data_IF_370596064752
#
_entry.id   IF_370596064752
#
_cell.length_a   1.000
_cell.length_b   1.000
_cell.length_c   1.000
_cell.angle_alpha   90.00
_cell.angle_beta   90.00
_cell.angle_gamma   90.00
#
_symmetry.space_group_name_H-M   'P 1'
#
loop_
_entity.id
_entity.type
_entity.pdbx_description
1 polymer ?
#
# COMPACT_ATOMS: atom_id res chain seq x y z
N UNK A 1 3.88 21.56 4.08
CA UNK A 1 4.62 19.54 4.11
C UNK A 1 4.49 19.51 5.55
N UNK A 2 3.99 18.27 6.16
CA UNK A 2 3.80 17.78 7.25
C UNK A 2 5.30 17.70 7.77
N UNK A 3 5.75 17.53 9.56
CA UNK A 3 6.98 16.62 9.67
C UNK A 3 7.12 15.57 9.29
N UNK A 4 7.97 14.45 8.67
CA UNK A 4 7.58 13.16 8.62
C UNK A 4 7.82 12.62 10.03
N UNK A 5 6.48 11.26 10.32
CA UNK A 5 6.18 10.75 11.14
C UNK A 5 7.09 9.41 11.50
N UNK A 6 7.52 8.95 11.88
CA UNK A 6 8.16 7.23 12.03
C UNK A 6 6.50 6.76 12.00
N UNK A 7 7.16 5.95 11.20
CA UNK A 7 6.26 4.70 10.53
C UNK A 7 6.67 3.53 10.95
N UNK A 8 5.95 2.05 11.14
CA UNK A 8 6.65 0.40 11.28
C UNK A 8 8.25 0.51 10.77
N UNK A 9 7.98 0.84 9.69
CA UNK A 9 9.51 0.72 9.08
C UNK A 9 11.07 1.46 9.97
N UNK A 10 10.42 2.61 10.33
CA UNK A 10 11.43 3.37 11.31
C UNK A 10 11.72 2.47 12.36
N UNK A 11 10.59 1.40 13.01
CA UNK A 11 10.43 0.56 14.76
C UNK A 11 11.59 -0.51 14.15
N UNK A 12 11.11 -1.19 13.22
CA UNK A 12 11.49 -2.13 12.33
C UNK A 12 13.09 -1.86 12.03
N UNK A 13 13.48 -0.99 11.73
CA UNK A 13 14.89 -0.26 11.35
C UNK A 13 15.66 -0.07 13.13
N UNK A 14 14.89 0.43 14.09
CA UNK A 14 15.40 0.73 15.15
C UNK A 14 16.00 -0.89 15.88
N UNK A 15 14.94 -1.36 15.78
CA UNK A 15 14.88 -2.91 16.38
C UNK A 15 15.99 -3.51 15.58
N UNK A 16 15.98 -3.88 14.28
CA UNK A 16 17.33 -4.14 13.65
C UNK A 16 18.66 -3.80 13.99
N UNK A 17 18.80 -2.70 14.12
CA UNK A 17 19.84 -2.10 14.53
C UNK A 17 20.47 -2.53 16.04
N UNK A 18 19.33 -2.45 17.12
CA UNK A 18 19.88 -2.87 18.24
C UNK A 18 19.90 -3.80 18.95
N UNK A 19 19.53 -4.97 18.00
CA UNK A 19 19.53 -6.60 18.51
C UNK A 19 20.25 -7.26 17.14
N UNK A 20 19.96 -6.79 16.51
CA UNK A 20 20.93 -7.61 15.09
C UNK A 20 20.13 -8.57 14.29
N UNK A 21 18.71 -8.26 14.67
CA UNK A 21 17.89 -9.46 13.98
C UNK A 21 16.51 -8.19 13.55
N UNK A 22 16.04 -9.07 12.22
CA UNK A 22 14.88 -8.01 11.48
C UNK A 22 13.83 -9.40 11.65
N UNK A 23 12.93 -8.46 11.30
CA UNK A 23 11.06 -10.01 11.41
C UNK A 23 11.87 -11.00 9.67
N UNK A 24 11.40 -12.01 10.32
CA UNK A 24 11.22 -12.90 9.07
C UNK A 24 9.70 -12.60 7.92
N UNK A 25 8.90 -11.88 8.97
CA UNK A 25 7.78 -11.85 8.46
C UNK A 25 7.14 -10.83 8.79
N UNK A 26 6.75 -9.21 7.04
CA UNK A 26 5.90 -8.45 7.89
C UNK A 26 4.51 -8.37 6.72
N UNK A 27 3.21 -8.44 7.93
CA UNK A 27 2.73 -8.69 7.55
C UNK A 27 1.47 -7.37 6.83
N UNK A 28 2.26 -6.40 7.34
CA UNK A 28 1.76 -4.69 6.84
C UNK A 28 2.32 -4.77 5.13
N UNK A 29 1.03 -3.72 4.57
CA UNK A 29 1.58 -3.24 3.40
C UNK A 29 2.80 -2.47 2.72
N UNK A 30 3.19 -3.23 1.89
CA UNK A 30 3.31 -3.26 0.92
C UNK A 30 3.21 -4.99 0.86
N UNK A 31 3.80 -5.61 1.45
CA UNK A 31 3.59 -7.15 1.68
C UNK A 31 2.31 -8.01 1.61
N UNK A 32 3.02 -8.97 0.86
CA UNK A 32 1.92 -9.83 0.15
C UNK A 32 0.70 -10.27 1.23
N UNK A 33 1.27 -11.04 2.56
CA UNK A 33 0.96 -11.72 3.59
C UNK A 33 -0.39 -11.31 3.80
N UNK A 34 -0.96 -9.72 3.93
CA UNK A 34 -2.34 -9.81 4.09
C UNK A 34 -3.28 -9.69 2.85
N UNK A 35 -2.92 -10.11 1.88
CA UNK A 35 -3.40 -9.91 0.53
C UNK A 35 -3.86 -11.30 0.62
N UNK A 36 -3.07 -12.23 0.80
CA UNK A 36 -3.28 -13.90 0.79
C UNK A 36 -4.38 -14.08 2.03
N UNK A 37 -4.12 -13.58 3.25
CA UNK A 37 -5.41 -13.25 4.71
C UNK A 37 -6.84 -13.01 3.68
N UNK A 38 -6.88 -11.72 3.15
CA UNK A 38 -8.31 -11.30 2.43
C UNK A 38 -8.70 -12.20 1.52
N UNK A 39 -7.93 -12.81 0.35
CA UNK A 39 -8.21 -13.57 -0.29
C UNK A 39 -8.63 -15.03 0.38
N UNK A 40 -8.22 -15.72 1.15
CA UNK A 40 -8.68 -16.81 2.05
C UNK A 40 -10.13 -16.16 2.57
N UNK A 41 -9.99 -15.37 3.72
CA UNK A 41 -11.23 -15.22 4.44
C UNK A 41 -12.47 -14.26 3.55
N UNK A 42 -12.11 -13.96 2.65
CA UNK A 42 -13.30 -13.75 1.95
C UNK A 42 -13.62 -14.58 0.62
N UNK A 43 -13.12 -16.01 0.33
CA UNK A 43 -13.13 -16.74 -0.83
C UNK A 43 -13.01 -15.89 -2.10
N UNK A 44 -12.36 -14.42 -2.30
CA UNK A 44 -12.43 -14.13 -3.83
C UNK A 44 -10.88 -13.69 -4.01
N UNK A 45 -10.90 -14.16 -4.85
CA UNK A 45 -9.31 -13.95 -5.84
C UNK A 45 -8.99 -12.61 -6.09
N UNK A 46 -7.52 -12.68 -6.00
CA UNK A 46 -7.18 -11.11 -6.18
C UNK A 46 -6.99 -10.28 -7.35
N UNK A 47 -7.56 -11.01 -8.37
CA UNK A 47 -7.94 -10.48 -10.02
C UNK A 47 -9.74 -9.96 -9.73
N UNK A 48 -9.99 -10.40 -8.68
CA UNK A 48 -11.91 -9.73 -8.41
C UNK A 48 -11.70 -8.88 -7.13
N UNK A 49 -10.75 -8.53 -6.94
CA UNK A 49 -10.56 -7.56 -5.87
C UNK A 49 -9.70 -6.18 -6.19
N UNK A 50 -10.22 -5.05 -5.83
CA UNK A 50 -9.69 -3.78 -5.81
C UNK A 50 -9.13 -3.13 -4.80
N UNK A 51 -7.65 -2.76 -4.43
CA UNK A 51 -6.73 -1.99 -3.68
C UNK A 51 -7.01 -0.55 -3.33
N UNK A 52 -7.67 -0.08 -2.88
CA UNK A 52 -8.44 1.62 -2.60
C UNK A 52 -7.10 1.95 -1.79
N UNK A 53 -6.67 3.49 -2.03
CA UNK A 53 -5.43 3.78 -0.86
C UNK A 53 -5.25 5.31 -1.71
N UNK A 54 -4.72 6.12 -0.99
CA UNK A 54 -3.76 7.31 -1.24
C UNK A 54 -2.48 7.48 -1.27
N UNK A 55 -1.92 6.21 -1.17
CA UNK A 55 0.03 6.17 -0.94
C UNK A 55 0.33 5.00 -2.07
N UNK A 56 1.14 5.55 -2.63
CA UNK A 56 1.86 4.93 -4.08
C UNK A 56 2.69 3.45 -3.32
N UNK A 57 3.53 4.09 -2.37
CA UNK A 57 4.37 3.01 -1.82
C UNK A 57 4.25 1.74 -0.88
N UNK A 58 2.35 2.16 -0.57
CA UNK A 58 2.25 1.11 0.26
C UNK A 58 0.42 0.65 -0.26
N UNK A 59 -0.43 1.59 -0.96
CA UNK A 59 -1.62 0.80 -1.08
C UNK A 59 -1.35 0.45 -2.95
N UNK A 60 -1.00 0.69 -3.37
CA UNK A 60 -0.72 0.62 -4.87
C UNK A 60 0.18 -0.11 -5.46
N UNK A 61 1.54 -0.24 -4.39
CA UNK A 61 2.56 -1.10 -4.38
C UNK A 61 1.73 -2.69 -4.31
N UNK A 62 1.07 -2.25 -2.99
CA UNK A 62 0.51 -3.98 -2.43
C UNK A 62 -0.37 -4.20 -3.14
N UNK A 63 -1.10 -3.68 -4.03
CA UNK A 63 -2.74 -4.21 -4.66
C UNK A 63 -1.79 -4.88 -5.92
N UNK A 64 -1.31 -3.95 -6.67
CA UNK A 64 -0.04 -4.95 -7.66
C UNK A 64 0.55 -5.55 -6.92
N UNK A 65 1.40 -5.95 -5.92
CA UNK A 65 1.88 -7.13 -5.38
C UNK A 65 1.26 -8.67 -5.13
N UNK A 66 0.03 -8.28 -5.10
CA UNK A 66 -1.09 -9.35 -5.25
C UNK A 66 -1.92 -9.45 -6.28
N UNK A 67 -1.68 -8.68 -7.27
CA UNK A 67 -2.25 -9.02 -8.45
C UNK A 67 -3.94 -8.41 -7.96
N UNK A 68 -4.11 -7.69 -7.28
CA UNK A 68 -5.25 -6.55 -7.52
C UNK A 68 -5.34 -5.85 -8.38
N UNK A 69 -6.63 -5.61 -8.48
CA UNK A 69 -6.70 -3.96 -9.31
C UNK A 69 -6.64 -3.09 -8.35
N UNK A 70 -5.84 -1.27 -8.58
CA UNK A 70 -5.32 -0.57 -7.94
C UNK A 70 -5.98 0.51 -8.43
N UNK A 71 -6.60 1.50 -7.10
CA UNK A 71 -7.60 2.52 -7.83
C UNK A 71 -6.81 3.49 -6.39
N UNK A 72 -6.10 4.99 -6.98
CA UNK A 72 -5.42 5.63 -6.58
C UNK A 72 -6.44 6.80 -5.77
N UNK A 73 -6.91 7.55 -5.05
CA UNK A 73 -7.21 8.38 -4.68
C UNK A 73 -6.42 9.73 -4.22
N UNK A 74 -6.70 10.73 -4.69
CA UNK A 74 -5.60 12.30 -4.39
C UNK A 74 -6.03 12.82 -3.60
N UNK A 75 -7.34 12.53 -2.62
CA UNK A 75 -7.24 13.05 -1.30
C UNK A 75 -6.57 13.21 -0.72
N UNK A 76 -5.73 11.95 -0.68
CA UNK A 76 -4.62 12.03 0.82
C UNK A 76 -3.53 12.51 0.64
N UNK A 77 -2.47 11.29 0.82
CA UNK A 77 -0.70 11.66 0.34
C UNK A 77 -0.86 11.95 -1.22
N UNK A 78 -0.91 11.43 -1.78
CA UNK A 78 -0.32 11.51 -2.94
C UNK A 78 -1.00 12.30 -4.02
N UNK A 79 -0.48 13.01 -4.59
CA UNK A 79 -0.84 14.00 -5.48
C UNK A 79 -0.69 14.11 -6.80
N UNK A 80 -1.27 14.60 -8.01
CA UNK A 80 -0.96 14.28 -9.35
C UNK A 80 -0.30 14.61 -10.23
N UNK A 81 0.87 15.08 -9.15
CA UNK A 81 2.59 15.75 -9.50
C UNK A 81 3.38 14.66 -8.94
N UNK A 82 3.43 14.06 -7.70
CA UNK A 82 4.01 12.98 -6.89
C UNK A 82 3.89 11.72 -7.60
N UNK A 83 2.62 11.41 -7.73
CA UNK A 83 2.45 9.99 -8.26
C UNK A 83 3.65 9.57 -9.49
N UNK A 84 4.42 10.53 -9.95
CA UNK A 84 5.02 10.38 -11.54
C UNK A 84 6.37 9.55 -10.78
N UNK A 85 7.12 10.03 -9.88
CA UNK A 85 7.68 9.73 -9.02
C UNK A 85 8.50 8.35 -8.45
N UNK A 86 7.13 7.13 -8.45
CA UNK A 86 7.19 5.79 -8.59
C UNK A 86 7.19 5.05 -9.10
N UNK A 87 7.62 4.07 -9.28
CA UNK A 87 7.87 2.73 -10.10
C UNK A 87 6.47 2.18 -10.55
N UNK A 88 5.60 2.10 -9.36
CA UNK A 88 4.39 1.80 -9.47
C UNK A 88 3.26 2.44 -10.20
N UNK A 89 1.95 1.83 -10.77
CA UNK A 89 1.04 2.35 -11.82
C UNK A 89 0.14 1.81 -10.92
N UNK A 90 -1.27 2.97 -10.71
CA UNK A 90 -2.39 2.47 -10.66
C UNK A 90 -3.27 2.24 -11.79
N UNK A 91 -3.99 1.36 -11.48
CA UNK A 91 -4.96 0.84 -12.68
C UNK A 91 -5.92 2.27 -13.15
N UNK A 92 -6.43 2.93 -11.78
CA UNK A 92 -7.48 3.95 -12.13
C UNK A 92 -6.59 5.23 -11.15
N UNK A 93 -7.47 6.07 -11.68
CA UNK A 93 -6.63 7.48 -10.95
C UNK A 93 -8.07 8.32 -10.55
N UNK A 94 -8.30 8.80 -9.53
CA UNK A 94 -9.81 9.37 -9.25
C UNK A 94 -9.51 10.81 -7.76
N UNK A 95 -9.99 11.81 -7.70
CA UNK A 95 -9.55 12.60 -7.13
C UNK A 95 -10.83 12.31 -5.75
N UNK A 96 -11.34 11.61 -5.28
CA UNK A 96 -11.74 11.15 -4.16
C UNK A 96 -12.95 10.37 -4.49
N UNK A 97 -12.88 9.27 -3.31
CA UNK A 97 -14.40 7.94 -3.67
C UNK A 97 -15.45 8.83 -3.93
N UNK A 98 -15.70 10.36 -3.81
CA UNK A 98 -16.97 10.61 -4.27
C UNK A 98 -17.28 10.09 -5.59
N UNK A 99 -15.98 10.35 -6.86
CA UNK A 99 -16.01 10.04 -7.85
C UNK A 99 -16.94 8.39 -7.99
N UNK A 100 -16.62 7.65 -7.45
CA UNK A 100 -17.56 6.51 -7.67
C UNK A 100 -19.23 6.34 -7.50
N UNK A 101 -19.83 7.41 -6.75
CA UNK A 101 -20.83 7.60 -6.36
C UNK A 101 -21.71 8.87 -6.77
#
# INVERSE_FOLDING_TARGET
AGVPMPDVGSFIALFGRSCGRMPSVVCGKPYTVMGECVARAFGVPAARTCMVGDRMHTDIRFGNANGMHTLLVLSGETTAENMKNFPDRPDLVLKSLDEIF
#
